data_IF_579227171682
#
_entry.id   IF_579227171682
#
_cell.length_a   1.000
_cell.length_b   1.000
_cell.length_c   1.000
_cell.angle_alpha   90.00
_cell.angle_beta   90.00
_cell.angle_gamma   90.00
#
_symmetry.space_group_name_H-M   'P 1'
#
loop_
_entity.id
_entity.type
_entity.pdbx_description
1 polymer ?
#
# COMPACT_ATOMS: atom_id res chain seq x y z
N UNK A 1 16.72 -5.09 0.88
CA UNK A 1 15.74 -6.08 0.97
C UNK A 1 15.04 -6.89 -0.47
N UNK A 2 15.01 -7.92 -0.39
CA UNK A 2 14.26 -8.67 -1.39
C UNK A 2 12.72 -9.46 -0.43
N UNK A 3 11.71 -10.01 -1.71
CA UNK A 3 10.74 -10.50 -1.38
C UNK A 3 10.66 -10.96 0.03
N UNK A 4 11.38 -12.10 0.11
CA UNK A 4 11.70 -13.27 1.07
C UNK A 4 11.58 -12.38 2.67
N UNK A 5 12.68 -11.19 2.85
CA UNK A 5 12.96 -10.72 3.87
C UNK A 5 11.81 -9.75 4.01
N UNK A 6 11.20 -9.17 2.96
CA UNK A 6 9.54 -8.49 2.85
C UNK A 6 8.73 -9.60 3.85
N UNK A 7 8.39 -10.97 3.53
CA UNK A 7 7.52 -11.79 3.81
C UNK A 7 7.49 -12.15 5.15
N UNK A 8 9.26 -12.43 5.66
CA UNK A 8 9.95 -12.91 6.86
C UNK A 8 9.17 -11.69 8.03
N UNK A 9 9.06 -10.54 7.38
CA UNK A 9 9.01 -9.67 8.62
C UNK A 9 7.20 -9.50 8.85
N UNK A 10 6.46 -9.92 7.49
CA UNK A 10 5.53 -9.92 7.96
C UNK A 10 5.10 -11.06 8.81
N UNK A 11 5.45 -12.42 8.26
CA UNK A 11 5.69 -13.44 9.44
C UNK A 11 5.53 -13.67 10.84
N UNK A 12 6.98 -13.25 11.11
CA UNK A 12 7.24 -12.59 12.59
C UNK A 12 5.83 -11.85 13.08
N UNK A 13 5.65 -10.93 12.89
CA UNK A 13 4.59 -10.47 12.75
C UNK A 13 3.26 -10.42 13.11
N UNK A 14 3.38 -11.99 12.71
CA UNK A 14 1.58 -12.81 12.29
C UNK A 14 0.94 -12.49 11.42
N UNK A 15 1.25 -11.47 10.65
CA UNK A 15 0.62 -10.78 9.78
C UNK A 15 -0.14 -11.56 8.37
N UNK A 16 0.62 -12.29 8.08
CA UNK A 16 0.73 -13.78 7.22
C UNK A 16 -0.56 -14.82 7.82
N UNK A 17 -1.97 -14.35 7.45
CA UNK A 17 -2.65 -15.69 7.66
C UNK A 17 -3.15 -16.29 6.22
N UNK A 18 -2.96 -17.59 6.70
CA UNK A 18 -3.88 -18.68 5.89
C UNK A 18 -4.70 -19.59 6.66
N UNK A 19 -5.86 -19.57 5.59
CA UNK A 19 -7.01 -19.84 5.81
C UNK A 19 -8.47 -19.62 4.08
N UNK A 20 -9.25 -19.88 4.53
CA UNK A 20 -10.11 -19.35 3.48
C UNK A 20 -10.52 -17.76 3.75
N UNK A 21 -10.34 -16.80 2.97
CA UNK A 21 -10.76 -15.56 3.37
C UNK A 21 -11.52 -14.94 1.92
N UNK A 22 -12.69 -14.05 2.53
CA UNK A 22 -13.66 -13.49 1.73
C UNK A 22 -12.86 -12.23 1.18
N UNK A 23 -12.15 -11.82 0.56
CA UNK A 23 -12.06 -10.29 -0.47
C UNK A 23 -13.08 -9.23 -0.49
N UNK A 24 -12.12 -8.22 -0.57
CA UNK A 24 -13.47 -6.74 -1.05
C UNK A 24 -13.96 -7.22 -1.93
N UNK A 25 -13.12 -7.80 -3.02
CA UNK A 25 -13.75 -8.22 -4.44
C UNK A 25 -14.82 -9.17 -4.95
N UNK A 26 -14.94 -9.74 -3.47
CA UNK A 26 -16.07 -11.02 -3.38
C UNK A 26 -15.27 -12.21 -4.00
N UNK A 27 -13.91 -12.45 -4.35
CA UNK A 27 -13.19 -13.20 -4.64
C UNK A 27 -12.60 -13.93 -3.15
N UNK A 28 -12.09 -15.91 -3.32
CA UNK A 28 -11.62 -16.24 -2.32
C UNK A 28 -9.96 -16.13 -2.29
N UNK A 29 -9.41 -16.23 -1.14
CA UNK A 29 -8.11 -16.08 -1.18
C UNK A 29 -7.82 -17.11 0.13
N UNK A 30 -6.28 -17.90 -0.43
CA UNK A 30 -6.03 -18.91 0.51
C UNK A 30 -5.13 -17.79 1.78
N UNK A 31 -4.75 -16.34 1.58
CA UNK A 31 -4.11 -15.94 2.18
C UNK A 31 -4.70 -14.43 2.17
N UNK A 32 -4.58 -13.97 3.28
CA UNK A 32 -4.51 -12.43 3.69
C UNK A 32 -3.69 -11.98 4.92
N UNK A 33 -3.28 -10.70 3.98
CA UNK A 33 -2.07 -9.87 4.58
C UNK A 33 -2.97 -9.15 5.77
N UNK A 34 -2.57 -9.05 6.84
CA UNK A 34 -3.00 -7.91 7.97
C UNK A 34 -2.28 -6.85 8.48
N UNK A 35 -1.98 -6.29 7.52
CA UNK A 35 -0.75 -5.49 7.68
C UNK A 35 -0.65 -4.36 8.61
N UNK A 36 -1.50 -3.88 9.66
CA UNK A 36 -1.88 -3.60 10.53
C UNK A 36 -1.23 -3.98 11.86
N UNK A 37 -1.14 -5.45 11.61
CA UNK A 37 0.16 -6.20 12.77
C UNK A 37 1.22 -6.29 12.65
N UNK A 38 1.98 -5.53 11.45
CA UNK A 38 3.51 -4.97 10.64
C UNK A 38 3.41 -3.75 11.31
N UNK A 39 2.69 -2.61 10.88
CA UNK A 39 2.84 -1.54 11.47
C UNK A 39 2.74 -0.88 13.41
N UNK A 40 1.96 -1.72 13.73
CA UNK A 40 2.22 -1.53 14.97
C UNK A 40 3.26 -1.84 15.45
N UNK A 41 4.25 -2.52 14.65
CA UNK A 41 5.64 -3.01 15.51
C UNK A 41 6.92 -1.60 14.59
N UNK A 42 7.00 -0.70 15.77
CA UNK A 42 7.88 0.73 14.68
C UNK A 42 9.29 0.15 14.36
N UNK A 43 10.00 -1.03 15.28
CA UNK A 43 11.25 -1.71 14.68
C UNK A 43 11.14 -2.04 12.98
N UNK A 44 9.54 -3.31 12.88
CA UNK A 44 9.48 -3.31 11.34
C UNK A 44 9.14 -2.65 10.60
N UNK A 45 8.37 -1.67 10.65
CA UNK A 45 7.99 -0.55 10.14
C UNK A 45 8.86 0.37 9.81
N UNK A 46 9.94 0.43 10.57
CA UNK A 46 11.18 1.18 10.03
C UNK A 46 12.60 0.62 9.34
N UNK A 47 12.36 -0.87 9.54
CA UNK A 47 13.57 -1.95 8.20
C UNK A 47 12.45 -1.64 7.06
N UNK A 48 11.80 -1.56 7.08
CA UNK A 48 10.35 -1.78 5.73
C UNK A 48 10.29 -0.61 4.99
N UNK A 49 10.51 0.40 5.51
CA UNK A 49 10.19 2.07 5.31
C UNK A 49 11.53 2.48 4.75
N UNK A 50 12.75 2.30 5.04
CA UNK A 50 13.89 2.47 5.17
C UNK A 50 14.65 1.89 4.17
N UNK A 51 14.13 0.73 3.86
CA UNK A 51 14.28 0.23 2.35
C UNK A 51 13.57 0.41 1.06
N UNK A 52 12.03 0.92 1.22
CA UNK A 52 11.67 1.34 0.71
C UNK A 52 11.85 2.58 0.19
N UNK A 53 12.31 3.36 0.99
CA UNK A 53 12.82 4.98 1.01
C UNK A 53 14.14 4.57 0.03
N UNK A 54 15.38 3.65 0.24
CA UNK A 54 15.98 3.75 -0.36
C UNK A 54 16.02 3.34 -2.42
N UNK A 55 14.84 2.59 -2.38
CA UNK A 55 14.14 2.32 -3.81
C UNK A 55 13.75 3.83 -4.18
N UNK A 56 13.04 4.56 -3.62
CA UNK A 56 12.19 5.77 -3.80
C UNK A 56 13.70 6.85 -4.85
N UNK A 57 14.48 7.25 -3.59
CA UNK A 57 15.69 7.84 -3.49
C UNK A 57 16.79 7.52 -5.21
N UNK A 58 16.55 6.03 -5.51
CA UNK A 58 17.33 5.20 -6.60
C UNK A 58 16.54 6.01 -7.90
N UNK A 59 14.92 5.43 -7.97
CA UNK A 59 14.03 5.71 -9.34
C UNK A 59 13.59 7.12 -9.46
N UNK A 60 13.79 7.95 -8.19
CA UNK A 60 13.31 8.89 -8.57
C UNK A 60 14.30 10.29 -8.15
N UNK A 61 15.17 10.38 -9.27
CA UNK A 61 16.62 11.19 -9.41
C UNK A 61 16.04 12.94 -9.54
N UNK A 62 16.16 13.70 -8.64
CA UNK A 62 16.16 15.10 -8.88
C UNK A 62 15.16 15.67 -7.38
N UNK A 63 14.79 14.38 -6.31
CA UNK A 63 14.07 14.75 -5.03
C UNK A 63 12.76 14.82 -5.23
N UNK A 64 12.05 14.93 -4.31
CA UNK A 64 10.52 14.93 -3.98
C UNK A 64 10.85 15.94 -2.90
N UNK A 65 9.32 16.94 -3.02
CA UNK A 65 9.18 18.03 -1.64
C UNK A 65 8.16 17.07 -0.59
N UNK A 66 7.06 16.84 -0.82
CA UNK A 66 6.35 15.13 -0.21
C UNK A 66 6.08 14.09 -0.24
N UNK A 67 5.83 12.96 0.73
CA UNK A 67 5.96 11.97 0.59
C UNK A 67 4.23 12.55 1.37
N UNK A 68 3.40 11.87 0.46
CA UNK A 68 1.81 11.54 0.17
C UNK A 68 1.34 10.08 0.66
N UNK A 69 0.49 9.91 1.72
CA UNK A 69 -0.09 8.58 1.99
C UNK A 69 -1.77 8.61 2.03
N UNK A 70 -2.44 7.78 1.61
CA UNK A 70 -3.86 7.63 1.80
C UNK A 70 -4.29 6.87 2.63
N UNK A 71 -5.02 7.96 3.10
CA UNK A 71 -5.54 7.06 4.82
C UNK A 71 -6.60 5.94 4.59
N UNK A 72 -6.17 4.89 5.47
CA UNK A 72 -5.80 5.06 6.61
C UNK A 72 -4.51 4.33 6.26
N UNK A 73 -4.68 3.29 5.56
CA UNK A 73 -3.48 2.24 5.28
C UNK A 73 -1.80 2.59 4.99
N UNK A 74 -2.41 3.84 4.22
CA UNK A 74 -1.02 4.43 3.70
C UNK A 74 -0.41 5.33 4.82
N UNK A 75 -0.94 5.77 6.18
CA UNK A 75 -0.73 6.55 6.86
C UNK A 75 0.51 6.81 7.62
N UNK A 76 0.86 5.21 8.25
CA UNK A 76 2.37 5.00 9.23
C UNK A 76 3.09 5.00 7.74
N UNK A 77 3.22 4.06 6.39
CA UNK A 77 4.46 3.91 5.59
C UNK A 77 4.77 4.78 5.00
N UNK A 78 3.84 5.75 4.68
CA UNK A 78 3.98 7.18 3.98
C UNK A 78 5.08 8.42 5.10
N UNK A 79 4.22 8.29 6.66
CA UNK A 79 5.00 8.92 7.78
C UNK A 79 6.44 8.11 7.57
N UNK A 80 6.84 7.45 7.91
CA UNK A 80 7.71 6.60 8.17
C UNK A 80 9.20 6.84 6.86
N UNK A 81 8.21 6.14 5.84
CA UNK A 81 9.50 6.85 4.47
C UNK A 81 9.76 8.22 4.44
N UNK A 82 8.73 9.20 4.44
CA UNK A 82 9.21 10.52 4.58
C UNK A 82 10.16 10.86 5.88
N UNK A 83 10.79 10.05 6.86
CA UNK A 83 11.10 9.97 7.75
C UNK A 83 12.63 9.87 7.34
N UNK A 84 12.49 8.80 6.71
CA UNK A 84 13.83 8.19 5.75
C UNK A 84 14.23 8.95 4.86
N UNK A 85 13.68 9.58 4.01
CA UNK A 85 13.58 10.72 2.85
C UNK A 85 14.60 11.98 3.43
N UNK A 86 13.97 12.56 4.45
CA UNK A 86 14.02 14.41 4.97
C UNK A 86 12.96 14.78 4.92
N UNK A 87 12.06 14.49 4.05
CA UNK A 87 11.01 15.83 3.17
C UNK A 87 9.88 15.32 4.27
N UNK A 88 8.79 16.34 4.17
CA UNK A 88 7.34 16.18 4.82
C UNK A 88 6.44 14.88 4.76
N UNK A 89 5.75 14.51 5.40
CA UNK A 89 4.83 13.49 4.93
C UNK A 89 2.92 14.08 5.15
N UNK A 90 2.29 14.43 4.22
CA UNK A 90 0.97 14.67 4.68
C UNK A 90 0.14 13.34 4.05
N UNK A 91 -0.90 13.51 3.96
CA UNK A 91 -1.84 12.55 3.68
C UNK A 91 -3.35 12.92 3.22
N UNK A 92 -4.15 12.46 2.02
CA UNK A 92 -5.41 12.58 1.71
C UNK A 92 -6.19 11.27 2.57
N UNK A 93 -7.48 12.31 2.88
CA UNK A 93 -8.46 11.12 3.43
C UNK A 93 -10.04 11.51 2.47
N UNK A 94 -10.72 10.28 3.20
CA UNK A 94 -11.52 10.24 2.38
C UNK A 94 -12.92 11.06 2.73
N UNK A 95 -13.34 12.15 2.22
CA UNK A 95 -15.12 12.50 2.41
C UNK A 95 -15.68 12.80 1.11
N UNK A 96 -17.14 12.28 1.75
CA UNK A 96 -17.79 11.57 0.68
C UNK A 96 -17.73 10.47 -0.48
N UNK A 97 -16.25 9.66 -0.10
CA UNK A 97 -16.06 8.97 -0.88
C UNK A 97 -15.18 8.98 -2.00
N UNK A 98 -14.52 10.15 -1.78
CA UNK A 98 -13.31 10.88 -2.51
C UNK A 98 -12.47 11.13 -1.77
N UNK A 99 -11.02 11.40 -2.39
CA UNK A 99 -9.86 11.70 -1.54
C UNK A 99 -10.06 12.99 -1.63
N UNK A 100 -9.45 13.81 -0.39
CA UNK A 100 -9.10 15.38 -0.65
C UNK A 100 -7.92 15.28 0.96
N UNK A 101 -7.17 17.04 0.38
CA UNK A 101 -6.15 17.07 0.89
C UNK A 101 -6.56 17.97 2.15
N UNK A 102 -7.12 17.41 2.85
CA UNK A 102 -8.64 18.78 4.01
C UNK A 102 -7.33 19.51 4.88
N UNK A 103 -5.93 19.31 5.59
CA UNK A 103 -5.13 19.71 6.33
C UNK A 103 -3.76 19.88 5.62
N UNK A 104 -3.83 20.02 4.84
CA UNK A 104 -2.35 20.53 4.13
C UNK A 104 -2.85 21.50 2.92
N UNK A 105 -2.02 22.46 2.53
CA UNK A 105 -1.80 23.35 1.41
C UNK A 105 -0.28 22.50 0.43
N UNK A 106 -0.52 22.49 -0.42
CA UNK A 106 0.43 22.04 -1.40
C UNK A 106 1.04 23.23 -2.41
N UNK A 107 2.28 23.48 -2.64
CA UNK A 107 2.01 24.27 -3.44
C UNK A 107 2.66 23.94 -4.68
N UNK A 108 1.34 24.48 -5.87
CA UNK A 108 1.69 24.02 -7.04
C UNK A 108 2.99 23.98 -7.69
N UNK A 109 3.12 22.60 -8.77
CA UNK A 109 4.61 21.71 -9.13
C UNK A 109 5.20 21.29 -7.45
N UNK A 110 4.91 21.23 -6.74
CA UNK A 110 5.47 20.01 -6.17
C UNK A 110 5.56 18.95 -6.22
N UNK A 111 6.57 17.99 -6.34
CA UNK A 111 7.00 16.64 -6.30
C UNK A 111 6.59 15.62 -5.54
N UNK A 112 5.94 15.00 -5.44
CA UNK A 112 5.39 14.08 -4.79
C UNK A 112 5.43 12.15 -5.03
N UNK A 113 6.22 11.97 -4.16
CA UNK A 113 5.70 10.71 -4.13
C UNK A 113 4.41 9.92 -3.46
N UNK A 114 3.45 9.37 -3.81
CA UNK A 114 2.20 8.05 -2.87
C UNK A 114 3.04 7.15 -2.60
N UNK A 115 2.79 7.21 -0.91
CA UNK A 115 3.57 5.73 -0.93
C UNK A 115 2.12 4.74 0.41
N UNK A 116 1.71 3.88 -0.52
CA UNK A 116 0.73 3.06 0.13
C UNK A 116 1.09 1.78 1.03
N UNK A 117 0.03 0.89 1.75
CA UNK A 117 1.10 -0.02 2.57
C UNK A 117 0.84 -1.62 1.57
N UNK A 118 -0.20 -1.69 0.60
CA UNK A 118 -0.17 -3.01 -0.37
C UNK A 118 -1.37 -2.11 -1.36
N UNK A 119 -0.69 -2.82 -2.96
CA UNK A 119 -1.21 -2.57 -4.14
C UNK A 119 -2.08 -3.99 -4.20
N UNK A 120 -3.16 -3.57 -4.67
CA UNK A 120 -3.88 -4.60 -5.55
C UNK A 120 -4.59 -3.92 -6.90
N UNK A 121 -5.51 -3.74 -6.70
CA UNK A 121 -5.75 -2.89 -8.00
C UNK A 121 -5.18 -1.47 -8.28
N UNK A 122 -4.82 -0.91 -7.87
CA UNK A 122 -4.41 0.73 -7.44
C UNK A 122 -5.16 2.03 -7.62
N UNK A 123 -6.18 1.45 -6.93
CA UNK A 123 -7.45 2.06 -7.26
C UNK A 123 -7.42 3.15 -6.51
N UNK A 124 -6.86 3.22 -4.58
CA UNK A 124 -6.75 4.16 -4.00
C UNK A 124 -5.14 4.98 -4.51
N UNK A 125 -4.26 4.70 -4.85
CA UNK A 125 -2.81 5.54 -5.61
C UNK A 125 -3.44 6.01 -6.73
N UNK A 126 -4.48 5.48 -7.85
CA UNK A 126 -5.20 6.42 -9.10
C UNK A 126 -6.41 7.79 -8.44
N UNK A 127 -6.38 7.42 -7.19
CA UNK A 127 -7.96 8.20 -6.89
C UNK A 127 -6.96 9.36 -5.89
N UNK A 128 -5.79 9.07 -5.57
CA UNK A 128 -4.44 10.02 -4.96
C UNK A 128 -4.03 10.83 -5.92
N UNK A 129 -3.89 10.34 -7.15
CA UNK A 129 -3.22 10.56 -7.75
C UNK A 129 -3.90 11.94 -8.62
N UNK A 130 -5.09 11.83 -8.89
CA UNK A 130 -6.27 12.23 -9.41
C UNK A 130 -6.37 13.93 -8.34
N UNK A 131 -6.50 13.36 -7.19
CA UNK A 131 -6.94 14.31 -6.21
C UNK A 131 -5.74 15.42 -6.00
N UNK A 132 -4.59 14.98 -5.87
CA UNK A 132 -3.04 15.99 -6.16
C UNK A 132 -2.73 16.87 -7.55
N UNK A 133 -2.92 16.16 -8.37
CA UNK A 133 -3.16 16.73 -9.94
C UNK A 133 -4.16 17.86 -10.38
N UNK A 134 -5.13 17.69 -8.97
CA UNK A 134 -6.32 18.80 -9.29
C UNK A 134 -5.52 19.76 -8.88
N UNK A 135 -5.29 19.82 -7.59
CA UNK A 135 -4.57 20.58 -6.68
C UNK A 135 -2.99 21.37 -7.15
N UNK A 136 -2.87 20.87 -8.08
CA UNK A 136 -1.27 21.29 -9.45
C UNK A 136 0.09 20.49 -8.75
N UNK A 137 -0.34 19.65 -8.26
CA UNK A 137 1.28 18.53 -7.90
C UNK A 137 1.42 18.00 -9.33
N UNK A 138 3.21 17.96 -8.82
CA UNK A 138 4.01 16.78 -9.72
C UNK A 138 3.95 15.62 -9.05
N UNK A 139 3.09 14.52 -9.14
CA UNK A 139 3.05 12.54 -9.06
C UNK A 139 4.15 12.48 -9.82
N UNK A 140 5.18 12.15 -9.12
CA UNK A 140 6.84 11.98 -10.10
C UNK A 140 6.47 10.04 -9.49
N UNK A 141 5.80 9.54 -8.67
CA UNK A 141 6.00 8.25 -8.35
C UNK A 141 4.67 7.58 -7.54
N UNK A 142 4.49 6.32 -7.18
CA UNK A 142 4.24 5.68 -6.41
C UNK A 142 4.94 4.61 -5.54
N UNK A 143 4.53 4.40 -4.60
CA UNK A 143 5.48 3.36 -3.78
C UNK A 143 4.56 2.59 -2.95
N UNK A 144 5.20 1.05 -2.63
CA UNK A 144 4.07 0.47 -1.51
C UNK A 144 5.10 -0.64 -0.80
N UNK A 145 4.68 -1.07 0.28
CA UNK A 145 5.36 -2.04 0.49
C UNK A 145 5.23 -3.18 -0.31
N UNK A 146 4.12 -4.17 -0.45
CA UNK A 146 3.67 -5.13 -1.12
C UNK A 146 2.62 -4.64 -2.33
N UNK A 147 2.93 -5.19 -3.44
CA UNK A 147 2.72 -5.13 -4.79
C UNK A 147 2.06 -6.25 -4.93
N UNK A 148 0.65 -7.12 -4.50
CA UNK A 148 -0.34 -8.06 -5.18
C UNK A 148 -0.32 -7.70 -6.19
N UNK A 149 0.15 -7.16 -7.03
CA UNK A 149 -0.48 -7.37 -8.96
C UNK A 149 0.56 -7.78 -9.30
N UNK A 150 1.53 -8.22 -9.11
CA UNK A 150 2.77 -8.42 -9.78
C UNK A 150 3.10 -8.49 -10.96
N UNK A 151 2.90 -6.62 -10.34
CA UNK A 151 3.61 -5.70 -11.39
C UNK A 151 2.37 -5.32 -12.67
N UNK A 152 1.31 -5.87 -12.53
CA UNK A 152 0.21 -5.49 -13.65
C UNK A 152 -0.40 -4.58 -13.31
N UNK A 153 -0.47 -4.15 -12.61
CA UNK A 153 -1.73 -2.72 -12.03
C UNK A 153 -0.67 -1.78 -12.80
N UNK A 154 -1.25 -0.85 -13.60
CA UNK A 154 -1.15 0.47 -13.91
C UNK A 154 -1.68 1.47 -13.24
N UNK A 155 -0.80 1.87 -12.10
CA UNK A 155 -1.75 3.64 -11.51
C UNK A 155 -0.83 5.01 -12.25
N UNK A 156 -0.53 5.10 -13.28
CA UNK A 156 -0.34 6.43 -14.60
C UNK A 156 0.92 7.10 -13.78
N UNK A 157 1.79 6.22 -13.11
CA UNK A 157 2.94 6.50 -12.71
C UNK A 157 3.62 5.70 -12.24
N UNK A 158 5.16 5.97 -12.43
CA UNK A 158 6.27 4.18 -12.10
C UNK A 158 5.42 4.08 -10.74
N UNK A 159 5.51 3.11 -10.75
CA UNK A 159 4.89 1.63 -9.32
C UNK A 159 6.69 1.27 -8.49
N UNK A 160 6.78 1.83 -7.29
CA UNK A 160 8.30 1.04 -6.62
C UNK A 160 7.20 0.16 -5.69
N UNK A 161 7.52 -1.26 -6.42
CA UNK A 161 7.35 -2.11 -5.03
C UNK A 161 8.47 -2.53 -4.42
N UNK A 162 8.04 -2.42 -2.90
CA UNK A 162 9.36 -2.92 -2.01
C UNK A 162 9.44 -4.62 -2.44
N UNK A 163 8.44 -5.18 -2.43
CA UNK A 163 8.21 -6.51 -2.85
C UNK A 163 6.64 -7.06 -3.32
N UNK A 164 7.23 -8.20 -4.48
CA UNK A 164 6.13 -8.21 -5.31
C UNK A 164 5.66 -9.66 -4.64
N UNK A 165 4.62 -9.77 -4.39
CA UNK A 165 3.40 -11.28 -3.84
C UNK A 165 2.29 -11.47 -4.28
N UNK A 166 2.19 -12.07 -5.62
CA UNK A 166 1.14 -12.51 -6.05
C UNK A 166 0.53 -13.75 -5.31
N UNK A 167 -0.72 -13.67 -4.71
CA UNK A 167 -1.74 -14.68 -4.05
C UNK A 167 -2.63 -15.11 -4.66
N UNK A 168 -3.21 -16.49 -4.91
CA UNK A 168 -4.21 -16.60 -5.58
C UNK A 168 -5.69 -16.30 -5.44
N UNK A 169 -6.26 -15.57 -6.31
CA UNK A 169 -7.42 -15.44 -5.57
C UNK A 169 -8.41 -16.15 -6.42
N UNK A 170 -9.69 -16.88 -6.19
CA UNK A 170 -10.69 -17.82 -7.07
C UNK A 170 -12.17 -17.13 -6.76
N UNK A 171 -13.23 -16.91 -8.38
CA UNK A 171 -14.51 -17.02 -8.00
C UNK A 171 -14.93 -17.76 -6.87
N UNK A 172 -15.79 -17.26 -6.35
CA UNK A 172 -16.30 -18.81 -5.36
C UNK A 172 -17.05 -19.28 -5.96
N UNK A 173 -17.75 -20.27 -7.24
CA UNK A 173 -18.29 -20.91 -7.67
C UNK A 173 -16.76 -22.21 -8.63
N UNK A 174 -15.62 -21.59 -8.09
CA UNK A 174 -14.44 -22.68 -8.68
C UNK A 174 -13.03 -22.40 -8.06
N UNK A 175 -13.42 -22.67 -6.35
CA UNK A 175 -12.87 -23.01 -5.30
C UNK A 175 -11.87 -24.33 -5.47
N UNK A 176 -10.68 -24.25 -5.20
CA UNK A 176 -10.13 -25.31 -5.45
C UNK A 176 -10.53 -26.26 -4.42
N UNK A 177 -10.38 -27.65 -4.26
CA UNK A 177 -11.48 -28.57 -3.56
C UNK A 177 -10.35 -28.49 -1.95
N UNK A 178 -8.83 -28.42 -1.35
CA UNK A 178 -9.06 -27.61 -0.30
C UNK A 178 -8.89 -26.57 0.32
N UNK A 179 -9.44 -25.13 -0.40
CA UNK A 179 -9.90 -23.99 0.01
C UNK A 179 -11.01 -24.12 0.46
N UNK A 180 -12.35 -24.90 -0.51
CA UNK A 180 -13.37 -24.94 -0.05
C UNK A 180 -13.81 -25.93 0.81
N UNK A 181 -12.77 -26.63 1.34
CA UNK A 181 -12.71 -27.12 2.45
C UNK A 181 -12.86 -26.83 4.11
N UNK A 182 -11.88 -25.49 3.95
CA UNK A 182 -12.10 -24.55 4.89
C UNK A 182 -13.62 -23.55 5.37
N UNK A 183 -13.70 -23.60 6.49
CA UNK A 183 -14.96 -22.50 6.68
C UNK A 183 -14.26 -21.06 5.88
N UNK A 184 -15.09 -20.03 5.08
CA UNK A 184 -15.02 -18.94 4.49
C UNK A 184 -14.82 -18.06 5.74
N UNK A 185 -14.16 -16.98 5.90
CA UNK A 185 -13.89 -15.89 6.77
C UNK A 185 -13.73 -14.89 6.25
N UNK A 186 -14.30 -13.58 6.21
CA UNK A 186 -14.21 -12.13 5.67
C UNK A 186 -13.43 -11.02 7.04
N UNK A 187 -12.30 -11.10 6.74
CA UNK A 187 -11.51 -10.27 7.37
C UNK A 187 -11.36 -8.59 7.64
N UNK A 188 -11.25 -7.70 8.21
CA UNK A 188 -11.44 -5.98 8.13
C UNK A 188 -12.26 -5.99 9.11
N UNK A 189 -12.25 -4.75 9.15
CA UNK A 189 -12.36 -3.65 10.03
C UNK A 189 -13.73 -3.02 9.33
N UNK A 190 -14.43 -3.33 8.35
CA UNK A 190 -15.78 -3.23 7.97
C UNK A 190 -16.89 -3.55 8.29
N UNK A 191 -17.38 -4.21 9.60
CA UNK A 191 -18.35 -5.04 10.08
C UNK A 191 -17.71 -5.36 11.43
N UNK A 192 -17.02 -4.41 11.92
CA UNK A 192 -17.60 -4.29 13.57
C UNK A 192 -18.43 -3.53 14.19
#
# INVERSE_FOLDING_TARGET
>A
MNTDEVLGIFREAGAVLEGHFILTSGLRSPVFLQKARVFMHADKTERLCRALAEKIRKAVPGGIDYVVGPAIGGLIPAYETSRHLGVPAIWVEREGGEFRLRRFEIAKGSRVVIVEDIVTTGLSIRETIDCLRELGAEVVAAACIIDRSAGKTDVGVPLIALAEYEVPAYPADRLPPELAAIPAVKPGSRNL
#
